data_IF_732588940216
#
_entry.id   IF_732588940216
#
_cell.length_a   1.000
_cell.length_b   1.000
_cell.length_c   1.000
_cell.angle_alpha   90.00
_cell.angle_beta   90.00
_cell.angle_gamma   90.00
#
_symmetry.space_group_name_H-M   'P 1'
#
loop_
_entity.id
_entity.type
_entity.pdbx_description
1 polymer ?
#
# COMPACT_ATOMS: atom_id res chain seq x y z
N UNK A 1 -26.39 26.72 1.39
CA UNK A 1 -24.93 26.48 1.10
C UNK A 1 -24.53 26.08 2.94
N UNK A 2 -24.81 24.75 3.19
CA UNK A 2 -23.97 24.56 4.74
C UNK A 2 -22.39 24.33 4.26
N UNK A 3 -22.05 25.07 5.52
CA UNK A 3 -20.19 25.47 5.43
C UNK A 3 -19.88 23.86 6.28
N UNK A 4 -19.09 23.55 5.55
CA UNK A 4 -18.07 22.62 5.83
C UNK A 4 -17.71 22.69 6.99
N UNK A 5 -18.06 21.79 8.26
CA UNK A 5 -17.14 21.92 9.81
C UNK A 5 -15.72 22.00 9.25
N UNK A 6 -15.43 22.81 10.02
CA UNK A 6 -13.61 23.21 10.38
C UNK A 6 -12.81 22.09 11.26
N UNK A 7 -12.71 20.82 10.43
CA UNK A 7 -11.82 20.35 11.87
C UNK A 7 -10.55 20.95 12.16
N UNK A 8 -10.74 20.84 13.80
CA UNK A 8 -9.71 21.58 14.55
C UNK A 8 -8.84 20.53 14.56
N UNK A 9 -7.44 21.47 13.77
CA UNK A 9 -5.87 20.64 13.31
C UNK A 9 -5.44 20.47 14.74
N UNK A 10 -4.65 19.54 14.87
CA UNK A 10 -4.51 19.03 16.16
C UNK A 10 -2.98 19.88 16.25
N UNK A 11 -2.49 20.25 17.47
CA UNK A 11 -0.94 21.20 17.75
C UNK A 11 -0.01 19.83 17.03
N UNK A 12 0.94 21.01 16.62
CA UNK A 12 1.94 19.80 15.87
C UNK A 12 3.09 19.75 17.26
N UNK A 13 2.82 18.75 18.76
CA UNK A 13 4.05 18.65 19.92
C UNK A 13 5.30 17.86 19.44
N UNK A 14 5.48 17.31 18.03
CA UNK A 14 6.68 17.12 18.18
C UNK A 14 7.82 17.68 17.34
N UNK A 15 6.92 19.31 16.34
CA UNK A 15 8.21 20.26 16.36
C UNK A 15 7.79 20.99 17.38
N UNK A 16 7.32 21.22 18.22
CA UNK A 16 7.27 22.08 19.37
C UNK A 16 8.54 21.62 20.36
N UNK A 17 8.73 20.28 20.67
CA UNK A 17 9.96 19.67 21.28
C UNK A 17 11.65 19.56 20.83
N UNK A 18 11.06 19.30 19.03
CA UNK A 18 12.48 19.78 18.64
C UNK A 18 13.16 21.25 18.60
N UNK A 19 11.66 21.94 18.75
CA UNK A 19 12.43 23.66 18.42
C UNK A 19 12.92 23.90 20.07
N UNK A 20 12.48 23.53 21.16
CA UNK A 20 12.87 23.22 22.23
C UNK A 20 14.17 22.72 22.89
N UNK A 21 14.77 21.89 22.26
CA UNK A 21 15.56 20.91 22.32
C UNK A 21 16.79 21.40 21.39
N UNK A 22 16.59 22.04 20.00
CA UNK A 22 16.94 23.08 19.33
C UNK A 22 17.27 24.61 20.20
N UNK A 23 17.01 24.61 21.32
CA UNK A 23 17.36 25.86 21.78
C UNK A 23 16.36 27.65 20.77
N UNK A 24 15.94 27.44 20.04
CA UNK A 24 15.52 27.70 19.02
C UNK A 24 14.36 28.55 19.15
N UNK A 25 14.30 30.37 18.35
CA UNK A 25 13.16 30.90 18.49
C UNK A 25 12.13 30.59 17.24
N UNK A 26 11.52 30.42 17.11
CA UNK A 26 10.31 30.68 16.40
C UNK A 26 10.41 31.51 14.69
N UNK A 27 11.68 32.60 15.63
CA UNK A 27 12.16 33.60 14.00
C UNK A 27 13.41 33.01 13.85
N UNK A 28 14.11 32.31 14.95
CA UNK A 28 15.14 31.40 14.81
C UNK A 28 14.96 30.68 13.48
N UNK A 29 13.95 29.90 13.83
CA UNK A 29 13.98 28.39 12.59
C UNK A 29 13.50 29.09 11.37
N UNK A 30 12.39 29.86 11.06
CA UNK A 30 12.14 30.88 9.98
C UNK A 30 13.14 31.21 9.35
N UNK A 31 13.96 31.71 9.76
CA UNK A 31 15.43 32.43 8.85
C UNK A 31 15.96 31.47 8.95
N UNK A 32 16.58 29.90 9.27
CA UNK A 32 16.79 29.06 9.62
C UNK A 32 16.65 28.11 7.81
N UNK A 33 15.12 27.84 7.73
CA UNK A 33 14.34 27.44 6.57
C UNK A 33 14.63 27.96 5.35
N UNK A 34 14.61 29.37 5.63
CA UNK A 34 14.78 30.44 4.21
C UNK A 34 16.39 30.20 3.79
N UNK A 35 17.20 30.25 4.71
CA UNK A 35 19.11 30.13 3.88
C UNK A 35 18.50 28.83 3.78
N UNK A 36 18.15 27.39 4.35
CA UNK A 36 18.46 26.27 3.90
C UNK A 36 17.64 26.03 2.22
N UNK A 37 16.50 26.84 2.28
CA UNK A 37 15.50 26.84 0.92
C UNK A 37 16.68 28.10 0.14
N UNK A 38 16.92 28.92 0.07
CA UNK A 38 17.73 29.62 -0.99
C UNK A 38 19.27 28.61 -1.36
N UNK A 39 19.97 28.01 -0.31
CA UNK A 39 20.89 26.99 -0.85
C UNK A 39 19.83 25.80 -2.02
N UNK A 40 18.97 25.12 -1.58
CA UNK A 40 18.28 24.49 -2.47
C UNK A 40 17.81 24.95 -3.43
N UNK A 41 18.17 26.28 -3.73
CA UNK A 41 17.46 27.45 -5.23
C UNK A 41 15.94 27.41 -4.92
N UNK A 42 15.35 27.09 -3.63
CA UNK A 42 13.96 27.92 -3.12
C UNK A 42 13.76 28.87 -3.00
N UNK A 43 13.37 29.88 -3.49
CA UNK A 43 12.45 31.20 -3.08
C UNK A 43 11.38 31.02 -1.92
N UNK A 44 12.12 31.00 -0.46
CA UNK A 44 10.98 30.70 0.37
C UNK A 44 11.36 32.02 1.55
N UNK A 45 9.85 32.46 2.08
CA UNK A 45 9.70 33.61 2.69
C UNK A 45 8.95 33.64 4.02
N UNK A 46 9.24 32.24 4.67
CA UNK A 46 8.68 32.33 5.94
C UNK A 46 9.32 32.96 7.37
N UNK A 47 8.95 33.30 8.17
CA UNK A 47 8.33 34.20 9.06
C UNK A 47 8.34 33.46 10.79
N UNK A 48 8.14 34.68 11.81
CA UNK A 48 7.80 33.88 13.10
C UNK A 48 6.21 33.50 12.90
N UNK A 49 5.47 34.15 11.85
CA UNK A 49 3.91 33.64 11.99
C UNK A 49 4.00 32.37 11.38
N UNK A 50 4.62 32.13 9.77
CA UNK A 50 4.35 31.14 9.84
C UNK A 50 4.68 29.73 10.16
N UNK A 51 6.17 29.90 11.21
CA UNK A 51 6.40 28.89 12.65
C UNK A 51 5.24 28.29 13.33
N UNK A 52 4.56 29.74 14.10
CA UNK A 52 3.57 29.35 14.62
C UNK A 52 1.97 29.04 14.05
N UNK A 53 1.98 28.92 13.11
CA UNK A 53 1.16 28.87 12.18
C UNK A 53 1.56 26.63 11.80
N UNK A 54 2.73 26.35 11.66
CA UNK A 54 2.94 24.96 11.82
C UNK A 54 2.71 24.24 12.85
N UNK A 55 3.29 24.89 14.17
CA UNK A 55 3.30 24.63 15.44
C UNK A 55 1.34 24.41 15.90
N UNK A 56 0.80 25.25 15.22
CA UNK A 56 -0.74 24.60 15.29
C UNK A 56 -1.45 23.97 14.32
N UNK A 57 -0.58 22.97 13.71
CA UNK A 57 -0.78 21.70 12.72
C UNK A 57 -0.93 22.37 11.15
N UNK A 58 -0.59 23.45 10.59
CA UNK A 58 -0.27 23.87 9.60
C UNK A 58 0.92 23.35 8.71
N UNK A 59 0.32 22.36 7.87
CA UNK A 59 1.90 21.57 6.99
C UNK A 59 1.76 22.68 5.84
N UNK A 60 3.05 23.23 5.33
CA UNK A 60 3.72 23.73 4.36
C UNK A 60 3.85 22.42 3.16
N UNK A 61 3.29 22.50 1.92
CA UNK A 61 2.99 21.77 0.61
C UNK A 61 4.89 21.92 0.23
N UNK A 62 4.71 20.72 -0.82
CA UNK A 62 5.47 20.50 -1.68
C UNK A 62 7.13 20.70 -0.90
N UNK A 63 8.35 21.09 -1.18
CA UNK A 63 9.91 20.50 -0.80
C UNK A 63 9.89 21.35 0.82
N UNK A 64 8.71 22.08 0.90
CA UNK A 64 8.87 22.46 2.78
C UNK A 64 9.36 21.94 3.60
N UNK A 65 8.62 20.97 3.71
CA UNK A 65 8.68 19.88 4.83
C UNK A 65 10.27 19.66 5.20
N UNK A 66 10.86 18.94 3.81
CA UNK A 66 12.26 18.46 3.93
C UNK A 66 13.09 19.36 4.41
N UNK A 67 13.07 20.76 3.67
CA UNK A 67 13.79 21.27 4.08
C UNK A 67 13.46 22.29 5.59
N UNK A 68 12.47 22.02 6.35
CA UNK A 68 12.45 22.32 7.82
C UNK A 68 12.89 21.29 8.69
N UNK A 69 13.05 19.91 8.32
CA UNK A 69 13.71 19.02 8.47
C UNK A 69 15.22 19.38 8.71
N UNK A 70 16.05 19.73 7.55
CA UNK A 70 17.11 19.59 7.38
C UNK A 70 17.42 21.30 8.10
N UNK A 71 16.87 21.99 8.04
CA UNK A 71 17.15 23.04 8.62
C UNK A 71 17.04 23.09 10.50
N UNK A 72 16.34 22.32 10.88
CA UNK A 72 16.15 21.81 12.48
C UNK A 72 17.55 21.04 12.60
N UNK A 73 17.77 19.72 12.18
CA UNK A 73 18.76 18.86 11.81
C UNK A 73 20.35 19.80 12.48
N UNK A 74 20.42 20.30 11.12
CA UNK A 74 21.47 21.35 11.27
C UNK A 74 21.83 22.23 12.44
N UNK A 75 20.77 22.70 12.97
CA UNK A 75 20.85 23.20 14.11
C UNK A 75 21.73 21.75 15.44
N UNK A 76 20.86 21.70 15.48
CA UNK A 76 20.84 19.95 16.31
C UNK A 76 21.82 19.12 15.93
N UNK A 77 22.55 19.39 15.22
CA UNK A 77 23.90 18.35 15.09
C UNK A 77 23.52 17.26 14.43
N UNK A 78 22.57 16.71 14.49
CA UNK A 78 22.30 15.28 13.69
C UNK A 78 20.82 15.11 12.97
N UNK A 79 20.67 14.00 11.59
CA UNK A 79 19.41 14.22 10.77
C UNK A 79 18.17 14.25 11.64
N UNK A 80 18.11 14.78 11.15
CA UNK A 80 16.03 14.96 11.52
C UNK A 80 15.07 14.72 10.07
N UNK A 81 14.44 13.79 10.57
CA UNK A 81 13.47 13.04 9.27
C UNK A 81 12.08 13.98 9.38
N UNK A 82 11.34 13.81 7.73
CA UNK A 82 10.24 14.59 8.10
C UNK A 82 9.43 14.19 9.15
N UNK A 83 9.41 13.05 9.49
CA UNK A 83 8.41 12.50 10.58
C UNK A 83 8.93 13.19 11.68
N UNK A 84 9.70 12.96 12.13
CA UNK A 84 10.59 13.26 13.73
C UNK A 84 9.83 14.74 13.82
N UNK A 85 9.86 16.06 12.65
CA UNK A 85 9.09 16.88 12.71
C UNK A 85 7.56 16.89 12.88
N UNK A 86 6.85 15.85 12.96
CA UNK A 86 5.63 15.90 12.77
C UNK A 86 5.01 16.62 11.29
N UNK A 87 5.70 16.79 10.44
CA UNK A 87 4.91 16.68 9.05
C UNK A 87 5.06 15.65 8.27
N UNK A 88 5.97 14.86 8.36
CA UNK A 88 5.26 13.62 7.32
C UNK A 88 3.58 13.80 6.62
N UNK A 89 3.37 14.36 5.50
CA UNK A 89 2.47 14.67 4.99
C UNK A 89 1.60 13.75 5.07
N UNK A 90 0.30 13.23 5.98
CA UNK A 90 -0.51 12.36 5.58
C UNK A 90 -1.00 12.11 4.59
N UNK A 91 -0.23 12.44 3.16
CA UNK A 91 -0.37 12.75 1.44
C UNK A 91 0.96 11.95 0.90
N UNK A 92 1.97 11.77 1.98
CA UNK A 92 3.04 11.20 1.88
C UNK A 92 3.47 9.99 1.81
N UNK A 93 2.93 9.33 3.06
CA UNK A 93 2.80 8.49 3.88
C UNK A 93 1.67 7.19 2.86
N UNK A 94 0.65 8.18 2.34
CA UNK A 94 -0.57 7.64 2.25
C UNK A 94 -0.16 7.30 0.62
N UNK A 95 0.55 8.19 -0.10
CA UNK A 95 1.13 7.99 -1.60
C UNK A 95 1.48 6.65 -1.61
N UNK A 96 2.41 6.19 -0.90
CA UNK A 96 2.96 4.57 -1.17
C UNK A 96 2.46 3.67 -0.36
N UNK A 97 1.43 3.61 0.62
CA UNK A 97 1.09 2.77 1.32
C UNK A 97 0.62 1.47 0.51
N UNK A 98 1.03 0.39 0.29
CA UNK A 98 0.70 -0.48 -0.49
C UNK A 98 1.46 -1.03 -1.96
N UNK A 99 1.92 0.62 -1.89
CA UNK A 99 2.63 0.46 -3.74
C UNK A 99 4.36 -0.58 -3.61
N UNK A 100 4.80 -0.75 -2.54
CA UNK A 100 6.30 -0.80 -2.10
C UNK A 100 5.95 -2.59 -2.20
N UNK A 101 6.32 -3.39 -3.18
CA UNK A 101 6.81 -5.19 -2.83
C UNK A 101 7.94 -4.72 -1.67
N UNK A 102 7.51 -4.93 -0.55
CA UNK A 102 8.39 -5.26 0.74
C UNK A 102 9.73 -6.84 0.38
N UNK A 103 10.35 -6.70 0.69
CA UNK A 103 11.49 -7.50 0.24
C UNK A 103 11.19 -9.06 1.72
N UNK A 104 11.03 -8.88 3.28
CA UNK A 104 10.67 -9.35 3.91
C UNK A 104 9.42 -9.51 4.08
N UNK A 105 8.95 -10.76 4.87
CA UNK A 105 7.48 -11.02 5.29
C UNK A 105 7.16 -10.01 6.23
N UNK A 106 8.00 -9.65 7.11
CA UNK A 106 7.47 -8.50 8.27
C UNK A 106 7.51 -7.32 7.75
N UNK A 107 8.21 -6.85 6.35
CA UNK A 107 7.13 -5.58 6.07
C UNK A 107 6.11 -5.86 5.08
N UNK A 108 6.19 -6.87 4.84
CA UNK A 108 4.76 -7.13 3.79
C UNK A 108 3.92 -7.21 4.85
N UNK A 109 3.73 -8.00 6.17
CA UNK A 109 2.46 -7.57 7.27
C UNK A 109 2.22 -5.79 7.85
N UNK A 110 3.50 -5.39 8.06
CA UNK A 110 3.18 -4.10 8.28
C UNK A 110 2.67 -3.19 6.75
N UNK A 111 3.05 -3.64 5.83
CA UNK A 111 2.66 -2.71 4.37
C UNK A 111 0.93 -2.84 3.90
N UNK A 112 0.68 -4.30 4.03
CA UNK A 112 -0.58 -4.57 3.79
C UNK A 112 -1.63 -3.92 5.12
N UNK A 113 -1.63 -4.02 6.58
CA UNK A 113 -1.85 -3.40 7.59
C UNK A 113 -1.76 -2.44 7.53
N UNK A 114 -0.79 -1.39 6.87
CA UNK A 114 -1.02 -0.03 7.01
C UNK A 114 -2.15 -0.11 5.72
N UNK A 115 -2.04 -0.36 4.53
CA UNK A 115 -3.28 -0.30 3.98
C UNK A 115 -4.51 -0.61 3.91
N UNK A 116 -4.72 -1.48 5.07
CA UNK A 116 -5.99 -1.78 5.19
C UNK A 116 -6.56 -0.76 5.92
N UNK A 117 -6.03 -0.46 7.30
CA UNK A 117 -6.15 0.73 8.59
C UNK A 117 -6.67 1.93 7.60
N UNK A 118 -5.32 2.31 6.70
CA UNK A 118 -5.52 3.43 5.45
C UNK A 118 -7.33 3.64 4.66
N UNK A 119 -7.30 1.97 4.62
CA UNK A 119 -8.84 1.70 3.67
C UNK A 119 -10.18 2.14 4.64
N UNK A 120 -10.09 1.51 5.58
CA UNK A 120 -11.07 2.02 6.74
C UNK A 120 -11.14 3.32 6.96
N UNK A 121 -10.21 4.06 7.29
CA UNK A 121 -9.84 5.50 8.07
C UNK A 121 -9.71 6.48 7.49
N UNK A 122 -8.75 6.85 6.40
CA UNK A 122 -8.42 7.15 5.15
C UNK A 122 -8.75 6.99 3.93
N UNK A 123 -9.96 6.43 3.28
CA UNK A 123 -10.29 6.51 1.77
C UNK A 123 -10.01 7.46 0.99
N UNK A 124 -10.37 8.58 0.99
CA UNK A 124 -10.12 9.87 0.58
C UNK A 124 -8.80 9.69 -0.19
N UNK A 125 -8.32 9.26 0.63
CA UNK A 125 -7.09 9.61 0.43
C UNK A 125 -6.21 9.02 -0.93
N UNK A 126 -6.40 7.68 -0.60
CA UNK A 126 -6.22 6.20 -1.45
C UNK A 126 -7.24 6.54 -2.94
N UNK A 127 -7.46 6.69 -2.70
CA UNK A 127 -8.56 6.46 -4.38
C UNK A 127 -8.58 8.14 -4.73
N UNK A 128 -7.90 9.32 -4.74
CA UNK A 128 -7.32 10.20 -5.62
C UNK A 128 -5.95 9.86 -5.80
N UNK A 129 -5.23 9.06 -5.76
CA UNK A 129 -3.76 9.02 -6.20
C UNK A 129 -3.66 8.70 -7.46
N UNK A 130 -2.29 9.40 -7.97
CA UNK A 130 -2.48 8.89 -9.28
C UNK A 130 -1.95 7.59 -9.67
N UNK A 131 -2.95 6.68 -10.49
CA UNK A 131 -2.75 5.75 -10.87
C UNK A 131 -1.42 5.29 -12.34
N UNK A 132 -0.62 4.66 -12.18
CA UNK A 132 0.07 4.25 -13.49
C UNK A 132 0.36 2.47 -13.35
N UNK A 133 0.20 2.30 -14.57
CA UNK A 133 0.41 0.70 -15.05
C UNK A 133 1.57 0.90 -14.66
N UNK A 134 2.86 1.51 -15.00
CA UNK A 134 3.93 1.21 -14.68
C UNK A 134 4.21 0.68 -13.37
N UNK A 135 3.40 1.27 -12.10
CA UNK A 135 3.77 1.06 -10.37
C UNK A 135 3.29 -0.54 -10.25
N UNK A 136 3.43 -1.35 -11.47
CA UNK A 136 2.80 -3.04 -11.64
C UNK A 136 4.18 -4.10 -12.11
N UNK A 137 5.43 -2.85 -12.38
CA UNK A 137 5.93 -3.56 -13.80
C UNK A 137 7.38 -4.27 -12.35
N UNK A 138 7.60 -3.21 -11.35
CA UNK A 138 8.54 -3.61 -10.30
C UNK A 138 7.83 -5.01 -9.40
N UNK A 139 6.83 -4.69 -9.11
CA UNK A 139 6.02 -5.91 -8.67
C UNK A 139 5.93 -7.20 -9.34
N UNK A 140 5.79 -7.37 -10.59
CA UNK A 140 5.91 -8.09 -10.81
C UNK A 140 7.13 -8.51 -11.26
N UNK A 141 7.86 -8.37 -11.49
CA UNK A 141 9.79 -8.64 -12.22
C UNK A 141 10.50 -8.99 -10.56
N UNK A 142 9.77 -8.28 -9.77
CA UNK A 142 10.39 -8.70 -8.24
C UNK A 142 9.83 -10.35 -7.70
N UNK A 143 8.45 -10.31 -7.95
CA UNK A 143 8.10 -11.48 -7.74
C UNK A 143 8.46 -12.82 -9.12
N UNK A 144 8.95 -12.43 -9.80
CA UNK A 144 9.31 -13.55 -10.82
C UNK A 144 10.51 -13.70 -10.76
N UNK A 145 11.72 -13.01 -10.08
CA UNK A 145 13.05 -13.32 -10.14
C UNK A 145 13.21 -13.47 -8.72
N UNK A 146 12.30 -13.36 -7.38
CA UNK A 146 12.38 -14.04 -5.91
C UNK A 146 11.85 -15.27 -6.10
N UNK A 147 12.48 -15.84 -5.41
CA UNK A 147 12.01 -16.99 -4.59
C UNK A 147 10.70 -17.33 -3.62
N UNK A 148 10.02 -18.20 -2.94
CA UNK A 148 9.67 -18.23 -1.92
C UNK A 148 10.46 -17.09 -0.93
N UNK A 149 9.24 -17.08 0.42
CA UNK A 149 10.41 -17.10 1.59
C UNK A 149 10.99 -18.01 2.50
N UNK A 150 12.26 -18.00 2.82
CA UNK A 150 12.35 -19.05 3.06
C UNK A 150 11.54 -19.59 4.49
N UNK A 151 11.60 -18.80 5.14
CA UNK A 151 10.45 -18.94 6.70
C UNK A 151 9.22 -18.09 6.56
N UNK A 152 7.88 -18.07 7.47
CA UNK A 152 7.17 -17.15 7.43
C UNK A 152 7.07 -17.40 8.88
N UNK A 153 7.11 -18.64 9.39
CA UNK A 153 6.52 -19.16 11.18
C UNK A 153 6.97 -17.71 11.98
N UNK A 154 6.40 -17.04 12.83
CA UNK A 154 6.01 -16.02 13.87
C UNK A 154 5.97 -16.87 15.38
N UNK A 155 6.74 -16.24 16.55
CA UNK A 155 6.93 -16.98 18.11
C UNK A 155 6.20 -15.93 18.84
N UNK A 156 5.61 -14.72 18.64
CA UNK A 156 5.27 -13.79 19.45
C UNK A 156 3.68 -13.34 19.13
N UNK A 157 2.93 -12.94 19.55
CA UNK A 157 1.19 -12.89 19.64
C UNK A 157 0.52 -13.49 20.21
N UNK A 158 -0.65 -13.81 19.66
CA UNK A 158 -1.96 -14.56 20.21
C UNK A 158 -1.53 -15.92 19.41
N UNK A 159 -1.75 -16.84 19.87
CA UNK A 159 -1.47 -18.25 18.47
C UNK A 159 -3.00 -18.11 17.93
N UNK A 160 -2.36 -18.56 16.14
CA UNK A 160 -2.75 -18.83 15.67
C UNK A 160 -2.87 -20.47 14.98
N UNK A 161 -3.95 -20.90 14.47
CA UNK A 161 -4.13 -22.31 13.82
C UNK A 161 -4.68 -22.30 12.93
N UNK A 162 -5.17 -23.58 12.30
CA UNK A 162 -5.47 -24.01 11.09
C UNK A 162 -7.01 -23.54 11.12
N UNK A 163 -7.81 -23.82 12.03
CA UNK A 163 -9.31 -23.13 12.95
C UNK A 163 -9.37 -21.79 12.52
N UNK A 164 -8.56 -20.60 12.10
CA UNK A 164 -8.11 -19.49 12.58
C UNK A 164 -8.19 -18.73 10.33
N UNK A 165 -7.41 -19.83 10.18
CA UNK A 165 -7.06 -20.43 8.31
C UNK A 165 -8.49 -20.63 7.50
N UNK A 166 -9.00 -21.49 8.52
CA UNK A 166 -10.12 -22.01 7.78
C UNK A 166 -11.73 -21.03 8.10
N UNK A 167 -11.30 -20.08 9.35
CA UNK A 167 -12.42 -18.86 9.13
C UNK A 167 -12.48 -17.92 8.32
N UNK A 168 -11.00 -17.60 7.46
CA UNK A 168 -10.53 -17.21 6.53
C UNK A 168 -11.00 -17.48 5.50
N UNK A 169 -10.61 -18.36 4.96
CA UNK A 169 -11.43 -19.24 3.84
C UNK A 169 -12.65 -19.18 3.80
N UNK A 170 -13.46 -19.43 4.82
CA UNK A 170 -14.86 -19.11 5.02
C UNK A 170 -15.09 -17.96 4.47
N UNK A 171 -14.38 -16.93 5.24
CA UNK A 171 -15.48 -15.57 4.94
C UNK A 171 -14.90 -15.37 3.61
N UNK A 172 -14.17 -15.51 2.97
CA UNK A 172 -13.24 -14.84 1.22
C UNK A 172 -14.60 -15.69 0.82
N UNK A 173 -15.10 -17.11 0.69
CA UNK A 173 -16.19 -17.40 0.00
C UNK A 173 -17.71 -16.97 0.41
N UNK A 174 -17.51 -16.17 1.81
CA UNK A 174 -18.94 -15.79 2.15
C UNK A 174 -18.78 -14.51 1.06
N UNK A 175 -17.75 -13.75 1.11
CA UNK A 175 -17.73 -12.18 0.70
C UNK A 175 -17.95 -12.22 -0.76
N UNK A 176 -17.29 -13.30 -1.55
CA UNK A 176 -17.22 -13.51 -2.49
C UNK A 176 -18.97 -13.83 -3.29
N UNK A 177 -19.50 -15.21 -2.55
CA UNK A 177 -21.19 -15.17 -2.88
C UNK A 177 -21.79 -13.84 -2.24
N UNK A 178 -22.12 -13.13 -1.71
CA UNK A 178 -22.97 -11.79 -1.53
C UNK A 178 -22.07 -10.84 -2.66
N UNK A 179 -21.08 -10.53 -3.14
CA UNK A 179 -20.43 -10.11 -4.32
C UNK A 179 -21.30 -10.36 -5.49
N UNK A 180 -21.31 -11.53 -5.96
CA UNK A 180 -22.13 -12.32 -6.82
C UNK A 180 -23.66 -11.56 -6.92
N UNK A 181 -24.28 -11.52 -5.67
CA UNK A 181 -25.56 -11.16 -5.20
C UNK A 181 -25.89 -9.80 -5.40
N UNK A 182 -25.12 -9.06 -4.70
CA UNK A 182 -25.70 -7.71 -4.36
C UNK A 182 -24.66 -6.57 -4.88
N UNK A 183 -23.23 -6.69 -5.42
CA UNK A 183 -22.49 -5.70 -5.74
C UNK A 183 -21.18 -5.60 -4.82
N UNK A 184 -20.30 -5.24 -5.29
CA UNK A 184 -18.72 -4.96 -4.80
C UNK A 184 -18.94 -4.11 -3.85
N UNK A 185 -20.06 -2.78 -3.83
CA UNK A 185 -20.32 -1.58 -3.38
C UNK A 185 -20.81 -1.69 -2.09
N UNK A 186 -21.58 -3.04 -2.03
CA UNK A 186 -22.50 -3.06 -0.39
C UNK A 186 -21.41 -4.27 0.47
N UNK A 187 -20.75 -4.95 -0.20
CA UNK A 187 -19.96 -5.85 0.20
C UNK A 187 -18.47 -5.55 0.91
N UNK A 188 -17.86 -4.75 0.27
CA UNK A 188 -16.22 -4.09 0.30
C UNK A 188 -16.51 -3.63 1.67
N UNK A 189 -17.16 -2.51 2.43
CA UNK A 189 -17.19 -2.28 3.34
C UNK A 189 -16.78 -3.06 4.61
N UNK A 190 -17.52 -4.22 4.30
CA UNK A 190 -17.88 -5.84 5.04
C UNK A 190 -16.46 -6.20 4.95
N UNK A 191 -15.55 -6.15 3.84
CA UNK A 191 -14.49 -7.33 3.59
C UNK A 191 -13.04 -6.28 3.82
N UNK A 192 -13.16 -5.01 4.12
CA UNK A 192 -12.03 -3.83 4.48
C UNK A 192 -12.14 -4.01 5.62
N UNK A 193 -13.13 -4.00 6.56
CA UNK A 193 -13.44 -4.00 8.04
C UNK A 193 -12.77 -5.76 8.84
N UNK A 194 -13.32 -6.28 8.28
CA UNK A 194 -12.67 -7.54 7.97
C UNK A 194 -10.93 -8.02 8.13
N UNK A 195 -10.87 -7.41 7.47
CA UNK A 195 -9.62 -7.38 7.34
C UNK A 195 -8.39 -6.23 7.86
N UNK A 196 -8.81 -5.90 8.07
CA UNK A 196 -8.25 -4.82 9.56
C UNK A 196 -8.46 -5.04 10.92
N UNK A 197 -9.81 -5.66 11.16
CA UNK A 197 -10.13 -5.53 12.43
C UNK A 197 -9.60 -7.09 13.29
N UNK A 198 -9.65 -7.77 11.90
CA UNK A 198 -9.34 -9.45 12.52
C UNK A 198 -7.77 -10.12 11.90
N UNK A 199 -7.66 -9.61 10.61
CA UNK A 199 -7.11 -10.49 9.97
C UNK A 199 -5.67 -10.01 10.38
N UNK A 200 -5.14 -8.54 10.27
CA UNK A 200 -4.16 -7.95 10.35
C UNK A 200 -4.38 -8.63 11.97
N UNK A 201 -4.97 -8.80 12.87
CA UNK A 201 -4.29 -10.00 14.67
C UNK A 201 -3.87 -11.05 14.26
N UNK A 202 -4.32 -11.60 12.91
CA UNK A 202 -4.04 -13.26 12.78
C UNK A 202 -2.58 -13.38 12.19
N UNK A 203 -2.38 -11.93 11.21
CA UNK A 203 -0.59 -11.91 10.11
C UNK A 203 0.32 -11.50 11.26
N UNK A 204 -0.49 -10.80 12.69
CA UNK A 204 0.63 -10.17 13.77
C UNK A 204 0.78 -11.21 14.86
N UNK A 205 0.18 -12.49 14.89
CA UNK A 205 0.20 -13.69 15.78
C UNK A 205 1.24 -14.44 15.37
N UNK A 206 1.73 -15.41 16.37
CA UNK A 206 2.50 -16.46 16.83
C UNK A 206 1.84 -17.86 15.97
N UNK A 207 2.15 -18.38 14.79
CA UNK A 207 1.86 -19.30 14.04
C UNK A 207 3.42 -20.29 13.75
N UNK A 208 3.14 -21.86 13.40
CA UNK A 208 4.14 -22.45 13.05
C UNK A 208 4.13 -22.42 11.45
N UNK A 209 5.37 -22.58 10.44
CA UNK A 209 5.92 -22.70 9.30
C UNK A 209 4.15 -22.81 8.50
N UNK A 210 3.76 -24.43 8.62
CA UNK A 210 3.03 -24.74 7.62
C UNK A 210 1.23 -23.92 8.37
N UNK A 211 1.27 -23.60 9.67
CA UNK A 211 -0.09 -22.84 9.69
C UNK A 211 0.24 -21.57 8.52
N UNK A 212 1.48 -20.43 9.08
CA UNK A 212 1.58 -19.44 8.24
C UNK A 212 1.42 -19.62 7.16
N UNK A 213 2.23 -20.41 6.31
CA UNK A 213 1.93 -20.65 4.68
C UNK A 213 0.62 -20.64 4.14
N UNK A 214 -0.36 -21.77 5.40
CA UNK A 214 -1.64 -21.96 5.17
C UNK A 214 -2.81 -20.73 4.91
N UNK A 215 -2.53 -19.37 5.89
CA UNK A 215 -2.75 -18.47 6.03
C UNK A 215 -2.12 -17.28 5.20
N UNK A 216 -0.89 -17.00 4.72
CA UNK A 216 -0.83 -16.03 3.70
C UNK A 216 -1.71 -16.47 2.61
N UNK A 217 -1.84 -17.57 2.21
CA UNK A 217 -2.37 -18.07 0.85
C UNK A 217 -4.10 -17.78 1.19
N UNK A 218 -4.55 -18.11 2.12
CA UNK A 218 -5.91 -17.36 2.60
C UNK A 218 -5.84 -15.86 2.53
N UNK A 219 -5.21 -15.06 3.09
CA UNK A 219 -5.04 -13.72 3.08
C UNK A 219 -4.99 -12.99 1.91
N UNK A 220 -4.09 -13.73 1.22
CA UNK A 220 -3.80 -13.05 -0.18
C UNK A 220 -5.13 -12.85 -1.25
N UNK A 221 -5.77 -13.99 -0.87
CA UNK A 221 -7.29 -14.84 -1.84
C UNK A 221 -7.89 -13.22 -1.60
N UNK A 222 -8.51 -13.29 -0.14
CA UNK A 222 -9.23 -12.05 0.44
C UNK A 222 -8.54 -10.45 0.23
N UNK A 223 -7.50 -10.39 -0.17
CA UNK A 223 -6.83 -8.84 -0.37
C UNK A 223 -7.23 -8.89 -1.50
N UNK A 224 -6.65 -9.75 -2.95
CA UNK A 224 -7.20 -9.92 -3.82
C UNK A 224 -8.45 -9.66 -4.04
N UNK A 225 -9.24 -10.49 -4.06
CA UNK A 225 -10.90 -10.11 -3.57
C UNK A 225 -11.25 -8.28 -3.27
N UNK A 226 -10.51 -7.99 -2.44
CA UNK A 226 -10.47 -6.52 -2.00
C UNK A 226 -10.51 -5.80 -2.90
N UNK A 227 -9.20 -6.06 -4.26
CA UNK A 227 -8.55 -5.26 -4.83
C UNK A 227 -9.82 -5.51 -6.22
N UNK A 228 -10.38 -6.84 -6.72
CA UNK A 228 -11.34 -7.24 -7.38
C UNK A 228 -12.54 -5.86 -7.07
N UNK A 229 -12.80 -5.85 -6.25
CA UNK A 229 -14.04 -5.11 -5.46
C UNK A 229 -13.74 -3.86 -5.50
N UNK A 230 -12.28 -2.75 -5.45
CA UNK A 230 -11.88 -1.68 -5.71
C UNK A 230 -12.30 -1.22 -7.17
N UNK A 231 -11.44 -2.27 -7.90
CA UNK A 231 -11.90 -2.18 -9.67
C UNK A 231 -13.45 -2.11 -9.76
N UNK A 232 -14.76 -2.84 -9.38
CA UNK A 232 -15.64 -2.74 -9.89
C UNK A 232 -16.62 -1.60 -9.48
N UNK A 233 -16.17 -0.33 -8.09
CA UNK A 233 -16.52 0.45 -7.65
C UNK A 233 -15.80 1.54 -8.02
N UNK A 234 -14.63 1.41 -8.95
CA UNK A 234 -14.12 3.03 -9.68
C UNK A 234 -12.84 2.94 -9.11
N UNK A 235 -12.64 2.41 -8.28
CA UNK A 235 -11.00 2.67 -7.43
C UNK A 235 -9.84 2.16 -7.80
N UNK A 236 -9.33 2.40 -9.10
CA UNK A 236 -8.36 1.73 -10.03
C UNK A 236 -6.69 1.78 -8.89
N UNK A 237 -6.85 2.59 -8.29
CA UNK A 237 -5.24 3.23 -7.17
C UNK A 237 -5.50 2.93 -6.64
N UNK A 238 -6.53 2.64 -5.85
CA UNK A 238 -6.99 1.03 -4.53
C UNK A 238 -6.58 -0.44 -4.93
N UNK A 239 -7.50 -0.46 -6.12
CA UNK A 239 -6.99 -2.12 -6.64
C UNK A 239 -5.66 -2.29 -7.09
N UNK A 240 -4.59 -1.25 -7.56
CA UNK A 240 -3.54 -1.28 -7.78
C UNK A 240 -2.17 -1.48 -6.39
N UNK A 241 -3.00 -0.70 -5.75
CA UNK A 241 -2.17 -1.51 -3.83
C UNK A 241 -2.53 -2.42 -3.61
N UNK A 242 -3.47 -2.92 -3.57
CA UNK A 242 -4.47 -4.76 -2.84
C UNK A 242 -3.90 -5.56 -3.68
N UNK A 243 -3.47 -5.25 -5.50
CA UNK A 243 -3.15 -6.74 -6.15
C UNK A 243 -1.82 -6.63 -5.83
N UNK A 244 -0.84 -5.64 -5.41
CA UNK A 244 0.70 -5.03 -5.16
C UNK A 244 0.68 -7.07 -3.68
N UNK A 245 -0.44 -6.15 -2.87
CA UNK A 245 -0.10 -6.60 -1.55
C UNK A 245 -0.42 -8.08 -1.57
N UNK A 246 -1.50 -8.41 -2.37
CA UNK A 246 -2.15 -9.81 -2.28
C UNK A 246 -0.48 -10.85 -3.25
N UNK A 247 0.38 -9.85 -4.56
CA UNK A 247 1.27 -10.94 -5.14
C UNK A 247 2.35 -11.05 -3.87
N UNK A 248 2.78 -9.95 -3.05
CA UNK A 248 3.75 -10.42 -2.05
C UNK A 248 2.95 -11.19 -0.71
N UNK A 249 1.94 -11.39 -0.74
CA UNK A 249 1.45 -12.37 0.18
C UNK A 249 1.38 -13.70 -0.28
N UNK A 250 1.09 -14.10 -1.75
CA UNK A 250 1.41 -15.30 -2.41
C UNK A 250 2.65 -15.61 -2.77
N UNK A 251 3.83 -14.93 -2.78
CA UNK A 251 4.98 -15.28 -2.61
C UNK A 251 5.02 -15.83 -1.05
N UNK A 252 5.00 -15.06 0.01
CA UNK A 252 5.24 -15.53 1.44
C UNK A 252 4.55 -16.92 1.70
N UNK A 253 3.24 -17.04 1.08
CA UNK A 253 2.49 -18.20 1.37
C UNK A 253 3.61 -19.26 -0.03
N UNK A 254 4.53 -18.68 -0.83
CA UNK A 254 5.05 -19.90 -1.16
C UNK A 254 3.78 -20.58 -2.65
N UNK A 255 2.95 -19.79 -2.87
CA UNK A 255 1.95 -20.07 -3.45
C UNK A 255 2.00 -19.60 -5.30
N UNK A 256 3.13 -20.03 -6.07
CA UNK A 256 3.48 -19.53 -7.22
C UNK A 256 1.76 -19.55 -7.82
N UNK A 257 1.44 -20.80 -7.88
CA UNK A 257 0.12 -20.63 -8.94
C UNK A 257 -0.57 -19.67 -8.71
N UNK A 258 -0.94 -19.12 -7.48
CA UNK A 258 -1.88 -17.99 -7.33
C UNK A 258 -0.93 -16.87 -7.67
N UNK A 259 0.22 -16.57 -7.09
CA UNK A 259 0.88 -15.30 -7.71
C UNK A 259 0.68 -15.18 -8.94
N UNK A 260 0.97 -16.22 -10.01
CA UNK A 260 0.27 -16.24 -11.18
C UNK A 260 -0.74 -16.07 -11.79
N UNK A 261 -1.76 -16.08 -11.11
CA UNK A 261 -3.26 -16.19 -10.92
C UNK A 261 -3.23 -14.16 -10.95
N UNK A 262 -2.60 -13.71 -9.86
CA UNK A 262 -2.81 -12.51 -9.31
C UNK A 262 -2.28 -11.57 -10.55
N UNK A 263 -1.56 -11.94 -11.25
CA UNK A 263 -0.62 -11.42 -12.13
C UNK A 263 -1.47 -11.16 -13.62
N UNK A 264 -2.11 -12.45 -13.89
CA UNK A 264 -2.58 -13.00 -15.15
C UNK A 264 -4.26 -12.37 -15.26
N UNK A 265 -4.74 -12.98 -14.36
CA UNK A 265 -6.32 -11.83 -13.68
C UNK A 265 -5.87 -10.90 -13.32
N UNK A 266 -5.90 -10.59 -12.58
CA UNK A 266 -6.48 -9.04 -11.69
C UNK A 266 -5.55 -8.22 -12.11
N UNK A 267 -4.07 -7.76 -12.11
CA UNK A 267 -2.95 -7.04 -12.58
C UNK A 267 -3.55 -6.65 -14.15
N UNK A 268 -3.39 -7.66 -15.02
CA UNK A 268 -3.73 -7.60 -15.99
C UNK A 268 -5.22 -6.68 -16.34
N UNK A 269 -6.21 -7.50 -15.56
CA UNK A 269 -7.68 -6.91 -16.12
C UNK A 269 -7.04 -5.17 -15.64
N UNK A 270 -6.44 -4.58 -14.30
CA UNK A 270 -6.60 -3.78 -14.45
C UNK A 270 -5.56 -2.66 -15.21
N UNK A 271 -4.72 -3.18 -16.05
CA UNK A 271 -3.73 -2.76 -16.76
C UNK A 271 -4.38 -2.56 -18.26
N UNK A 272 -4.94 -3.61 -18.39
CA UNK A 272 -6.46 -2.95 -19.45
C UNK A 272 -7.91 -1.97 -19.07
N UNK A 273 -8.32 -1.03 -18.18
CA UNK A 273 -8.88 -0.38 -18.19
C UNK A 273 -8.09 0.69 -17.75
N UNK A 274 -6.47 0.62 -17.64
CA UNK A 274 -5.84 1.49 -17.91
C UNK A 274 -5.32 2.06 -18.98
N UNK A 275 -5.54 1.05 -20.66
CA UNK A 275 -5.02 1.50 -21.46
C UNK A 275 -3.86 0.76 -22.01
N UNK A 276 -3.31 0.13 -21.04
CA UNK A 276 -1.83 -0.28 -21.30
C UNK A 276 -1.73 -1.59 -21.79
N UNK A 277 -1.84 -2.14 -23.20
CA UNK A 277 -2.42 -3.08 -23.73
C UNK A 277 -1.12 -4.35 -24.00
N UNK A 278 0.55 -3.49 -23.96
CA UNK A 278 1.60 -3.99 -23.77
C UNK A 278 2.13 -4.52 -22.22
N UNK A 279 1.30 -4.29 -21.24
CA UNK A 279 1.62 -4.77 -19.96
C UNK A 279 0.77 -5.90 -19.59
N UNK A 280 -0.49 -5.93 -19.87
CA UNK A 280 -0.89 -7.02 -20.55
C UNK A 280 -0.63 -8.02 -20.52
N UNK A 281 0.38 -8.27 -21.57
CA UNK A 281 0.75 -9.40 -22.27
C UNK A 281 2.35 -9.39 -21.44
N UNK A 282 2.98 -8.86 -21.34
CA UNK A 282 3.71 -8.62 -20.18
C UNK A 282 3.39 -9.34 -18.96
N UNK A 283 2.71 -9.04 -18.16
CA UNK A 283 1.81 -9.39 -16.72
C UNK A 283 1.81 -11.14 -17.17
N UNK A 284 0.97 -11.46 -18.65
CA UNK A 284 0.69 -12.38 -18.47
C UNK A 284 1.63 -13.58 -18.71
N UNK A 285 2.66 -12.82 -19.51
CA UNK A 285 4.10 -13.49 -19.84
C UNK A 285 4.57 -13.98 -18.67
N UNK A 286 4.54 -13.00 -17.47
CA UNK A 286 5.37 -13.37 -16.09
C UNK A 286 4.61 -14.27 -15.40
N UNK A 287 3.17 -14.40 -15.32
CA UNK A 287 2.18 -15.46 -14.68
C UNK A 287 3.04 -16.67 -15.03
N UNK A 288 2.71 -16.40 -16.69
CA UNK A 288 3.44 -18.57 -17.70
C UNK A 288 4.85 -18.93 -16.90
N UNK A 289 5.36 -17.37 -17.30
CA UNK A 289 7.26 -18.10 -16.43
C UNK A 289 7.07 -18.32 -15.08
N UNK A 290 6.74 -17.46 -14.22
CA UNK A 290 6.68 -17.75 -12.33
C UNK A 290 6.36 -18.70 -11.67
N UNK A 291 5.26 -19.16 -12.59
CA UNK A 291 4.01 -20.28 -12.18
C UNK A 291 4.30 -21.80 -12.81
N UNK A 292 5.52 -21.79 -13.76
CA UNK A 292 5.88 -22.65 -14.17
C UNK A 292 5.97 -24.05 -13.96
N UNK A 293 5.37 -25.05 -14.02
CA UNK A 293 5.31 -26.43 -13.61
C UNK A 293 4.65 -26.51 -12.15
N UNK A 294 4.14 -25.44 -11.79
CA UNK A 294 3.35 -25.87 -10.21
C UNK A 294 1.78 -25.19 -10.61
N UNK A 295 1.11 -25.11 -12.23
CA UNK A 295 -0.56 -24.49 -12.49
C UNK A 295 -0.98 -25.59 -12.78
N UNK A 296 -2.53 -25.84 -12.70
CA UNK A 296 -3.55 -26.49 -13.54
C UNK A 296 -3.29 -26.01 -15.00
N UNK A 297 -4.02 -26.86 -15.41
CA UNK A 297 -4.46 -27.30 -17.54
C UNK A 297 -5.54 -25.35 -17.19
N UNK A 298 -6.03 -25.02 -16.11
CA UNK A 298 -6.82 -24.35 -16.17
C UNK A 298 -6.39 -23.07 -16.06
N UNK A 299 -5.64 -22.96 -14.95
CA UNK A 299 -5.06 -21.68 -14.82
C UNK A 299 -4.06 -21.41 -16.26
N UNK A 300 -3.39 -22.34 -16.70
CA UNK A 300 -2.41 -22.00 -17.74
C UNK A 300 -3.05 -21.39 -18.94
N UNK A 301 -4.32 -22.21 -18.79
CA UNK A 301 -5.25 -21.19 -19.94
C UNK A 301 -5.99 -20.19 -20.20
N UNK A 302 -6.07 -19.59 -18.80
CA UNK A 302 -6.57 -18.10 -18.06
C UNK A 302 -5.00 -17.47 -18.64
N UNK A 303 -3.72 -17.73 -18.40
CA UNK A 303 -2.81 -17.12 -18.55
C UNK A 303 -2.51 -16.65 -19.79
N UNK A 304 -2.79 -17.76 -20.36
CA UNK A 304 -2.42 -17.76 -22.72
C UNK A 304 -4.09 -16.58 -23.21
N UNK A 305 -5.11 -16.86 -22.20
CA UNK A 305 -6.37 -16.13 -22.57
C UNK A 305 -6.28 -14.73 -22.38
N UNK A 306 -5.29 -14.07 -21.14
CA UNK A 306 -4.87 -12.96 -20.57
C UNK A 306 -3.84 -12.41 -22.05
N UNK A 307 -2.65 -13.31 -22.17
CA UNK A 307 -2.01 -12.63 -23.30
C UNK A 307 -2.24 -12.39 -24.78
N UNK A 308 -3.07 -13.24 -24.64
CA UNK A 308 -4.34 -13.00 -26.49
C UNK A 308 -5.02 -11.74 -26.47
N UNK A 309 -5.58 -11.68 -25.27
CA UNK A 309 -5.72 -10.21 -24.97
C UNK A 309 -5.19 -8.74 -25.17
N UNK A 310 -3.88 -9.25 -24.62
CA UNK A 310 -3.07 -7.60 -24.73
C UNK A 310 -2.60 -8.15 -26.51
N UNK A 311 -2.24 -8.83 -27.12
CA UNK A 311 -1.65 -8.69 -28.41
C UNK A 311 -3.04 -8.25 -28.92
N UNK A 312 -4.52 -8.60 -29.12
CA UNK A 312 -5.79 -8.46 -29.64
C UNK A 312 -6.05 -7.21 -29.48
N UNK A 313 -5.35 -6.52 -28.30
CA UNK A 313 -5.51 -4.74 -28.19
C UNK A 313 -4.53 -4.26 -28.63
N UNK A 314 -3.72 -4.95 -28.65
CA UNK A 314 -2.32 -4.01 -29.69
C UNK A 314 -2.02 -3.74 -30.97
N UNK A 315 -3.29 -4.59 -32.16
CA UNK A 315 -3.53 -5.35 -33.44
C UNK A 315 -2.33 -5.91 -33.86
N UNK A 316 -1.60 -6.95 -33.04
CA UNK A 316 -1.26 -8.07 -33.35
C UNK A 316 -1.97 -9.26 -33.71
N UNK A 317 -2.67 -9.36 -34.63
CA UNK A 317 -3.50 -10.60 -34.59
C UNK A 317 -2.91 -11.61 -35.07
#
# INVERSE_FOLDING_TARGET
>A
MAARPLVARQPNERLQTLIQEAACSNAGLARRVNMVGAERGLDLRYDKTSVARWLRGQQPRGRAPGIIAEAIGRKLGRTVTIDEIGMANGKNLASGVGLSYAPTVAGAIEQVCELWRSDVGRRDLLTGSAVAASALVEPSRDWLISGKDPQVERAAGARVGMADVAAVKAMTTALTDLDHRFGSGHVRPVLVHYLNSVVSGLLSGAYREQVGRELFAAVARLTELGGYMAVDTGQPGLAQRYYIQALRLAQAAGDRAYGGYVLAASMSHLAAQLGNPREIAQLARAAQEGARGQVTPRAQAMFHAAEARGHALLGDA
#
